data_IF_680777682296
#
_entry.id   IF_680777682296
#
_cell.length_a   1.000
_cell.length_b   1.000
_cell.length_c   1.000
_cell.angle_alpha   90.00
_cell.angle_beta   90.00
_cell.angle_gamma   90.00
#
_symmetry.space_group_name_H-M   'P 1'
#
loop_
_entity.id
_entity.type
_entity.pdbx_description
1 polymer ?
#
# COMPACT_ATOMS: atom_id res chain seq x y z
N UNK A 1 5.30 -29.06 -5.77
CA UNK A 1 4.66 -28.62 -4.55
C UNK A 1 4.28 -27.65 -5.07
N UNK A 2 3.06 -27.27 -5.21
CA UNK A 2 2.40 -25.95 -5.67
C UNK A 2 2.29 -24.98 -4.52
N UNK A 3 2.99 -23.77 -4.91
CA UNK A 3 2.88 -22.52 -3.56
C UNK A 3 1.51 -22.09 -3.22
N UNK A 4 0.86 -21.99 -2.11
CA UNK A 4 -0.46 -22.01 -1.60
C UNK A 4 -0.65 -20.31 -1.92
N UNK A 5 -1.81 -19.69 -1.67
CA UNK A 5 -2.47 -18.36 -2.18
C UNK A 5 -1.80 -17.51 -1.14
N UNK A 6 -1.77 -18.20 0.24
CA UNK A 6 -1.16 -17.60 1.43
C UNK A 6 0.88 -17.52 0.69
N UNK A 7 0.98 -18.25 0.61
CA UNK A 7 2.79 -18.39 0.19
C UNK A 7 2.73 -17.26 -1.25
N UNK A 8 2.29 -17.50 -1.65
CA UNK A 8 2.56 -16.09 -2.82
C UNK A 8 2.25 -14.56 -2.30
N UNK A 9 1.25 -14.45 -0.82
CA UNK A 9 0.77 -13.36 -0.24
C UNK A 9 2.50 -12.91 0.55
N UNK A 10 2.79 -13.81 1.27
CA UNK A 10 4.06 -13.88 1.77
C UNK A 10 5.38 -13.38 0.89
N UNK A 11 5.31 -14.24 0.18
CA UNK A 11 6.78 -13.92 -1.04
C UNK A 11 6.03 -12.53 -1.88
N UNK A 12 5.45 -11.80 -2.28
CA UNK A 12 4.91 -10.50 -2.58
C UNK A 12 5.22 -9.37 -1.95
N UNK A 13 5.04 -9.93 -0.23
CA UNK A 13 5.20 -8.59 0.36
C UNK A 13 6.75 -8.57 1.23
N UNK A 14 7.10 -9.95 1.02
CA UNK A 14 8.80 -9.90 1.33
C UNK A 14 9.84 -9.36 0.07
N UNK A 15 9.23 -9.35 -1.20
CA UNK A 15 9.83 -9.31 -2.24
C UNK A 15 10.10 -7.24 -2.12
N UNK A 16 8.85 -7.02 -2.00
CA UNK A 16 8.39 -5.83 -1.87
C UNK A 16 9.40 -4.91 -0.66
N UNK A 17 9.48 -5.63 0.79
CA UNK A 17 10.09 -5.13 1.49
C UNK A 17 11.45 -5.35 1.49
N UNK A 18 12.09 -6.20 0.21
CA UNK A 18 13.55 -6.19 0.12
C UNK A 18 13.57 -5.26 -1.52
N UNK A 19 12.84 -4.80 -2.01
CA UNK A 19 13.11 -3.99 -3.18
C UNK A 19 13.07 -2.11 -1.90
N UNK A 20 12.17 -2.04 -0.79
CA UNK A 20 12.47 -0.69 -0.14
C UNK A 20 13.85 -0.80 -0.02
N UNK A 21 14.35 -2.40 1.22
CA UNK A 21 15.68 -2.17 1.96
C UNK A 21 16.90 -2.00 0.85
N UNK A 22 16.45 -2.46 -0.49
CA UNK A 22 17.83 -2.17 -1.48
C UNK A 22 17.90 -0.63 -1.83
N UNK A 23 16.74 0.02 -2.58
CA UNK A 23 16.37 1.06 -3.02
C UNK A 23 16.81 2.27 -1.72
N UNK A 24 16.49 2.26 -0.59
CA UNK A 24 16.91 3.55 0.40
C UNK A 24 17.85 2.67 1.21
N UNK A 25 18.87 1.78 1.18
CA UNK A 25 20.06 0.99 2.11
C UNK A 25 19.25 1.12 3.88
N UNK A 26 17.95 0.80 4.23
CA UNK A 26 16.88 0.68 5.20
C UNK A 26 16.90 -0.39 5.58
N UNK A 27 16.74 -0.60 6.88
CA UNK A 27 15.99 -2.08 7.67
C UNK A 27 14.45 -1.95 7.35
N UNK A 28 14.31 -3.47 7.19
CA UNK A 28 12.58 -3.48 6.48
C UNK A 28 11.92 -4.16 8.17
N UNK A 29 11.57 -4.25 8.62
CA UNK A 29 10.71 -4.89 9.26
C UNK A 29 9.27 -5.01 8.46
N UNK A 30 8.45 -6.25 8.75
CA UNK A 30 7.29 -6.92 7.65
C UNK A 30 6.44 -7.70 8.84
N UNK A 31 5.54 -7.11 8.86
CA UNK A 31 3.89 -8.04 9.82
C UNK A 31 3.06 -8.33 8.44
N UNK A 32 3.05 -9.52 8.35
CA UNK A 32 1.54 -9.54 7.73
C UNK A 32 0.67 -9.95 8.47
N UNK A 33 -1.04 -9.33 8.30
CA UNK A 33 -2.03 -9.59 9.44
C UNK A 33 -3.11 -10.17 8.31
N UNK A 34 -3.53 -11.44 8.90
CA UNK A 34 -4.68 -12.34 8.38
C UNK A 34 -6.33 -10.90 8.36
N UNK A 35 -7.61 -11.14 7.75
CA UNK A 35 -8.50 -10.56 7.71
C UNK A 35 -8.31 -10.58 8.95
N UNK A 36 -9.32 -9.51 9.87
CA UNK A 36 -10.21 -9.49 10.97
C UNK A 36 -11.62 -10.73 10.96
N UNK A 37 -11.43 -11.04 11.74
CA UNK A 37 -12.62 -12.44 12.17
C UNK A 37 -13.94 -11.74 12.17
N UNK A 38 -14.27 -10.80 12.38
CA UNK A 38 -15.12 -9.89 12.43
C UNK A 38 -15.36 -8.57 11.09
N UNK A 39 -14.31 -8.18 10.46
CA UNK A 39 -14.72 -7.82 9.53
C UNK A 39 -14.49 -8.36 8.33
N UNK A 40 -14.30 -7.50 6.72
CA UNK A 40 -13.88 -8.17 5.77
C UNK A 40 -12.70 -9.03 5.61
N UNK A 41 -13.21 -10.55 5.24
CA UNK A 41 -12.53 -11.55 5.12
C UNK A 41 -11.50 -11.34 3.92
N UNK A 42 -11.68 -10.49 2.89
CA UNK A 42 -10.65 -10.45 2.37
C UNK A 42 -9.48 -9.47 2.64
N UNK A 43 -9.71 -8.11 3.28
CA UNK A 43 -8.21 -7.39 3.63
C UNK A 43 -7.49 -7.92 4.44
N UNK A 44 -6.84 -8.93 3.28
CA UNK A 44 -5.01 -8.91 3.76
C UNK A 44 -4.33 -7.98 3.49
N UNK A 45 -3.42 -7.20 4.49
CA UNK A 45 -2.79 -6.29 4.88
C UNK A 45 -1.22 -6.47 5.26
N UNK A 46 -0.31 -5.64 4.87
CA UNK A 46 1.31 -6.00 5.58
C UNK A 46 1.31 -4.34 6.05
N UNK A 47 2.15 -4.09 7.37
CA UNK A 47 2.81 -3.44 7.86
C UNK A 47 4.08 -3.27 7.09
N UNK A 48 5.02 -2.37 6.83
CA UNK A 48 6.13 -2.66 6.26
C UNK A 48 6.99 -1.21 7.14
N UNK A 49 7.51 -1.39 7.85
CA UNK A 49 8.33 -0.59 9.22
C UNK A 49 9.73 -0.41 8.45
N UNK A 50 10.17 0.46 8.31
CA UNK A 50 11.26 0.71 7.53
C UNK A 50 12.57 1.66 8.47
N UNK A 51 13.52 1.59 9.13
CA UNK A 51 14.34 2.44 9.45
C UNK A 51 14.67 4.01 8.80
N UNK A 52 14.46 5.00 9.27
CA UNK A 52 14.42 6.73 8.63
C UNK A 52 15.91 6.56 8.29
N UNK A 53 17.07 5.62 8.75
CA UNK A 53 18.44 6.31 8.23
C UNK A 53 18.88 4.37 7.46
N UNK A 54 20.04 4.56 6.98
CA UNK A 54 20.56 3.93 6.42
C UNK A 54 21.56 3.08 7.15
N UNK A 55 21.15 1.43 7.19
CA UNK A 55 22.11 0.30 7.77
C UNK A 55 22.77 -0.08 7.09
N UNK A 56 24.12 -0.45 7.45
CA UNK A 56 25.20 -1.00 6.76
C UNK A 56 25.57 -1.69 8.45
N UNK A 57 27.17 -2.67 8.06
CA UNK A 57 27.92 -3.03 9.30
C UNK A 57 28.84 -2.76 8.55
N UNK A 58 29.38 -2.10 10.15
CA UNK A 58 31.05 -2.39 10.72
C UNK A 58 32.24 -3.24 10.20
N UNK A 59 33.51 -2.83 11.18
CA UNK A 59 34.70 -3.87 10.53
C UNK A 59 34.30 -4.97 11.54
N UNK A 60 33.63 -5.32 12.45
CA UNK A 60 32.84 -6.16 13.54
C UNK A 60 32.15 -7.05 13.22
N UNK A 61 31.12 -6.62 11.60
CA UNK A 61 30.38 -6.78 11.57
C UNK A 61 28.61 -6.73 11.82
N UNK A 62 28.59 -5.72 13.41
CA UNK A 62 27.49 -5.07 13.84
C UNK A 62 26.72 -4.49 12.90
N UNK A 63 25.41 -4.37 13.11
CA UNK A 63 24.84 -3.41 12.37
C UNK A 63 24.64 -2.06 13.17
N UNK A 64 24.99 -0.68 12.01
CA UNK A 64 25.09 0.43 12.16
C UNK A 64 24.04 1.54 10.98
N UNK A 65 23.93 2.41 12.09
CA UNK A 65 22.90 3.55 11.68
C UNK A 65 24.11 4.85 11.12
N UNK A 66 23.68 4.82 9.76
CA UNK A 66 24.19 5.83 9.23
C UNK A 66 23.40 6.99 8.49
N UNK A 67 23.51 7.63 7.69
CA UNK A 67 22.73 8.45 7.06
C UNK A 67 21.27 8.90 6.71
N UNK A 68 20.40 9.68 7.01
CA UNK A 68 19.03 9.73 6.41
C UNK A 68 19.43 8.72 5.16
N UNK A 69 18.28 7.89 4.98
CA UNK A 69 17.22 7.32 3.88
C UNK A 69 17.11 8.33 2.69
N UNK A 70 16.78 8.28 2.16
CA UNK A 70 16.94 9.55 0.60
C UNK A 70 15.35 10.10 0.47
N UNK A 71 14.40 9.43 1.20
CA UNK A 71 13.13 9.56 1.32
C UNK A 71 12.63 10.26 2.18
N UNK A 72 13.67 10.27 4.17
CA UNK A 72 13.52 10.99 4.69
C UNK A 72 13.75 12.47 5.07
N UNK A 73 14.70 12.58 3.80
CA UNK A 73 15.48 14.40 3.61
C UNK A 73 14.21 15.41 3.08
N UNK A 74 14.41 16.14 3.30
CA UNK A 74 13.62 17.24 3.12
C UNK A 74 14.17 17.54 1.72
N UNK A 75 12.64 17.70 1.10
CA UNK A 75 12.82 18.36 -0.58
C UNK A 75 13.69 19.55 -0.95
N UNK A 76 14.12 20.47 0.09
CA UNK A 76 14.87 21.28 -0.38
C UNK A 76 16.33 20.19 -0.20
N UNK A 77 17.13 19.45 0.43
CA UNK A 77 17.97 18.54 0.61
C UNK A 77 18.01 17.26 -0.45
N UNK A 78 16.76 17.19 -0.88
CA UNK A 78 16.30 16.09 -2.02
C UNK A 78 16.76 16.52 -3.59
N UNK A 79 16.21 17.58 -3.99
CA UNK A 79 16.82 18.49 -5.26
C UNK A 79 18.43 19.72 -4.60
N UNK A 80 18.98 19.08 -3.46
CA UNK A 80 20.57 19.74 -3.88
C UNK A 80 21.06 18.71 -4.39
N UNK A 81 20.80 17.24 -4.28
CA UNK A 81 21.52 16.18 -4.83
C UNK A 81 21.30 15.78 -6.02
N UNK A 82 19.92 15.89 -6.46
CA UNK A 82 19.39 16.01 -8.24
C UNK A 82 18.26 14.83 -7.89
N UNK A 83 17.79 14.88 -6.99
CA UNK A 83 15.91 13.81 -6.45
C UNK A 83 14.88 14.91 -6.46
N UNK A 84 14.32 14.24 -7.14
CA UNK A 84 12.63 14.37 -6.90
C UNK A 84 11.80 15.17 -5.50
N UNK A 85 11.25 15.32 -5.17
CA UNK A 85 9.98 15.61 -3.93
C UNK A 85 9.90 14.07 -3.42
N UNK A 86 9.83 14.10 -2.04
CA UNK A 86 9.39 13.12 -1.00
C UNK A 86 7.80 12.56 -2.05
N UNK A 87 7.22 13.44 -1.97
CA UNK A 87 6.09 12.83 -2.54
C UNK A 87 6.14 12.35 -3.81
N UNK A 88 6.93 12.86 -4.59
CA UNK A 88 7.20 11.82 -6.18
C UNK A 88 7.73 10.42 -5.75
N UNK A 89 8.56 10.78 -4.95
CA UNK A 89 8.97 8.94 -4.23
C UNK A 89 7.74 8.29 -3.83
N UNK A 90 7.32 8.89 -3.15
CA UNK A 90 5.90 8.23 -2.62
C UNK A 90 5.16 7.28 -3.83
N UNK A 91 4.85 8.86 -4.82
CA UNK A 91 4.14 8.27 -6.12
C UNK A 91 4.88 6.95 -6.74
N UNK A 92 5.93 6.81 -6.75
CA UNK A 92 7.12 6.33 -7.29
C UNK A 92 7.50 4.40 -6.65
N UNK A 93 6.80 4.45 -5.33
CA UNK A 93 6.39 3.84 -4.44
C UNK A 93 5.35 2.69 -4.50
N UNK A 94 3.86 3.37 -5.14
CA UNK A 94 2.80 3.28 -4.99
C UNK A 94 3.19 2.83 -6.71
N UNK A 95 3.73 3.08 -7.28
CA UNK A 95 3.94 2.35 -9.14
C UNK A 95 4.40 1.31 -8.66
N UNK A 96 5.91 1.05 -7.56
CA UNK A 96 6.49 0.00 -7.66
C UNK A 96 5.67 -1.46 -7.14
N UNK A 97 4.69 -0.89 -6.42
CA UNK A 97 3.71 -1.91 -5.66
C UNK A 97 2.92 -2.12 -6.75
N UNK A 98 1.94 -1.23 -7.67
CA UNK A 98 1.13 -1.90 -8.65
C UNK A 98 2.14 -3.23 -9.50
N UNK A 99 3.37 -2.92 -9.86
CA UNK A 99 3.92 -3.57 -11.01
C UNK A 99 3.81 -4.99 -10.40
N UNK A 100 4.76 -4.74 -9.00
CA UNK A 100 4.85 -6.20 -8.37
C UNK A 100 3.26 -7.04 -8.50
N UNK A 101 2.31 -6.30 -7.95
CA UNK A 101 1.05 -6.77 -7.07
C UNK A 101 0.31 -7.30 -8.66
N UNK A 102 0.51 -6.45 -9.88
CA UNK A 102 0.09 -7.04 -10.84
C UNK A 102 0.63 -8.07 -11.22
N UNK A 103 1.99 -8.18 -11.42
CA UNK A 103 2.46 -9.34 -11.56
C UNK A 103 2.34 -10.32 -11.03
N UNK A 104 2.22 -10.70 -9.66
CA UNK A 104 1.85 -11.76 -8.23
C UNK A 104 0.07 -11.76 -9.19
N UNK A 105 -1.10 -11.31 -9.33
CA UNK A 105 -1.70 -11.53 -10.11
C UNK A 105 -1.78 -11.90 -10.92
N UNK A 106 -1.21 -11.93 -12.48
CA UNK A 106 -0.70 -12.19 -13.50
C UNK A 106 -0.90 -14.22 -12.95
N UNK A 107 0.39 -14.08 -11.83
CA UNK A 107 0.79 -15.25 -11.75
C UNK A 107 0.21 -16.06 -11.58
N UNK A 108 -1.15 -15.78 -10.62
CA UNK A 108 -1.54 -16.57 -9.71
C UNK A 108 -2.89 -16.78 -10.89
N UNK A 109 -3.07 -16.43 -11.96
CA UNK A 109 -4.04 -16.41 -12.94
C UNK A 109 -5.29 -15.91 -12.86
N UNK A 110 -4.96 -14.61 -12.29
CA UNK A 110 -6.13 -13.73 -12.06
C UNK A 110 -6.16 -12.34 -12.55
N UNK A 111 -7.32 -12.08 -13.58
CA UNK A 111 -7.50 -11.28 -14.44
C UNK A 111 -7.80 -9.57 -13.43
N UNK A 112 -7.94 -9.53 -12.58
CA UNK A 112 -7.96 -8.60 -11.89
C UNK A 112 -7.02 -7.70 -11.74
N UNK A 113 -6.72 -6.40 -11.66
CA UNK A 113 -5.44 -5.37 -12.02
C UNK A 113 -5.88 -3.90 -10.75
N UNK A 114 -4.47 -3.98 -10.29
CA UNK A 114 -4.54 -2.29 -9.22
C UNK A 114 -3.82 -1.58 -10.62
N UNK A 115 -4.36 -0.10 -10.31
CA UNK A 115 -3.46 0.98 -10.37
C UNK A 115 -4.19 2.17 -9.61
N UNK A 116 -2.56 2.45 -9.36
CA UNK A 116 -2.44 3.07 -8.27
C UNK A 116 -2.89 4.83 -8.34
N UNK A 117 -3.25 4.90 -9.38
CA UNK A 117 -3.51 6.65 -10.26
C UNK A 117 -4.85 6.80 -9.34
N UNK A 118 -5.54 8.05 -9.08
CA UNK A 118 -6.46 8.24 -8.68
C UNK A 118 -7.36 7.83 -9.92
N UNK A 119 -8.63 7.61 -9.56
CA UNK A 119 -9.86 7.80 -10.70
C UNK A 119 -9.90 8.32 -11.83
N UNK A 120 -9.63 9.93 -11.42
CA UNK A 120 -9.23 11.14 -11.89
C UNK A 120 -8.34 11.09 -13.08
N UNK A 121 -7.29 10.67 -12.75
CA UNK A 121 -5.91 10.73 -12.90
C UNK A 121 -6.18 8.95 -14.06
N UNK A 122 -6.52 8.10 -14.18
CA UNK A 122 -7.14 7.34 -14.64
C UNK A 122 -8.27 7.75 -15.86
N UNK A 123 -8.81 8.42 -15.62
CA UNK A 123 -10.05 9.19 -16.51
C UNK A 123 -11.87 8.54 -16.13
N UNK A 124 -11.39 8.02 -14.79
CA UNK A 124 -12.50 7.16 -14.51
C UNK A 124 -13.53 8.09 -13.68
N UNK A 125 -14.83 8.46 -14.40
CA UNK A 125 -16.04 9.59 -13.91
C UNK A 125 -16.34 8.57 -12.59
N UNK A 126 -15.82 7.57 -11.94
CA UNK A 126 -16.73 7.49 -10.80
C UNK A 126 -16.16 7.83 -9.31
N UNK A 127 -17.15 7.65 -8.38
CA UNK A 127 -17.21 8.92 -7.31
C UNK A 127 -16.36 7.56 -6.51
N UNK A 128 -15.43 8.56 -5.58
CA UNK A 128 -15.14 7.92 -4.71
C UNK A 128 -15.61 7.61 -3.38
N UNK A 129 -15.87 6.78 -2.90
CA UNK A 129 -16.25 6.47 -1.33
C UNK A 129 -15.27 6.88 -0.36
N UNK A 130 -16.19 6.94 0.61
CA UNK A 130 -15.43 8.08 2.19
C UNK A 130 -14.97 7.10 3.53
N UNK A 131 -13.31 6.91 3.46
CA UNK A 131 -13.32 6.44 4.53
C UNK A 131 -13.85 6.35 5.94
N UNK A 132 -14.56 5.28 6.54
CA UNK A 132 -15.75 5.33 7.32
C UNK A 132 -14.80 5.41 8.65
N UNK A 133 -13.44 5.11 9.14
CA UNK A 133 -13.05 4.79 10.78
C UNK A 133 -13.22 4.21 11.78
N UNK A 134 -12.68 4.12 12.79
CA UNK A 134 -12.70 2.75 13.22
C UNK A 134 -14.50 2.98 14.21
N UNK A 135 -15.01 4.78 14.43
CA UNK A 135 -15.90 4.31 14.96
C UNK A 135 -17.37 3.92 14.18
N UNK A 136 -16.95 4.55 13.44
CA UNK A 136 -18.38 4.25 11.79
C UNK A 136 -18.35 2.77 11.34
N UNK A 137 -17.31 2.12 11.31
CA UNK A 137 -17.27 1.06 11.11
C UNK A 137 -17.74 -0.28 12.15
N UNK A 138 -17.59 0.31 13.48
CA UNK A 138 -17.89 -0.58 14.44
C UNK A 138 -19.65 -0.16 14.50
N UNK A 139 -19.97 1.00 14.43
CA UNK A 139 -21.60 1.29 14.44
C UNK A 139 -22.21 0.24 12.86
N UNK A 140 -21.88 0.50 12.04
CA UNK A 140 -22.06 0.10 10.85
C UNK A 140 -21.76 -1.67 10.82
N UNK A 141 -21.05 -2.38 11.39
CA UNK A 141 -21.00 -3.34 11.99
C UNK A 141 -22.20 -4.00 12.58
N UNK A 142 -22.69 -3.65 13.98
CA UNK A 142 -23.32 -3.45 14.59
C UNK A 142 -24.73 -3.52 14.36
N UNK A 143 -25.03 -3.17 12.84
CA UNK A 143 -26.63 -2.84 12.01
C UNK A 143 -26.46 -1.13 12.40
N UNK A 144 -26.19 -0.49 13.31
CA UNK A 144 -26.55 0.67 12.88
C UNK A 144 -25.86 1.63 11.69
N UNK A 145 -26.85 2.56 11.32
CA UNK A 145 -26.56 3.73 10.54
C UNK A 145 -25.06 4.86 11.03
N UNK A 146 -24.48 4.79 9.99
CA UNK A 146 -23.79 6.25 10.22
C UNK A 146 -23.46 7.15 9.23
N UNK A 147 -23.55 8.53 9.15
CA UNK A 147 -23.20 9.40 8.38
C UNK A 147 -22.47 9.22 6.89
N UNK A 148 -21.05 8.56 7.62
CA UNK A 148 -20.27 7.92 6.21
C UNK A 148 -20.59 6.82 5.74
N UNK A 149 -21.38 5.76 6.46
CA UNK A 149 -21.93 4.06 5.55
C UNK A 149 -23.15 5.09 4.63
N UNK A 150 -24.02 6.04 5.05
CA UNK A 150 -24.49 6.61 4.32
C UNK A 150 -24.24 7.20 3.05
N UNK A 151 -23.49 7.92 3.06
CA UNK A 151 -22.52 8.41 2.02
C UNK A 151 -22.06 7.45 1.21
N UNK A 152 -21.29 6.56 1.75
CA UNK A 152 -20.96 5.53 0.69
C UNK A 152 -21.95 4.60 0.21
N UNK A 153 -23.03 4.34 0.76
CA UNK A 153 -24.31 3.62 0.10
C UNK A 153 -24.70 4.55 -0.67
N UNK A 154 -24.87 5.68 -0.80
CA UNK A 154 -24.91 6.66 -2.05
C UNK A 154 -24.42 6.39 -2.74
N UNK A 155 -23.03 6.83 -2.61
CA UNK A 155 -21.69 6.97 -3.93
C UNK A 155 -21.77 5.06 -4.13
N UNK A 156 -22.25 4.43 -4.41
CA UNK A 156 -22.57 3.34 -4.61
C UNK A 156 -23.87 2.79 -5.50
N UNK A 157 -24.85 3.72 -5.31
CA UNK A 157 -25.91 3.88 -6.13
C UNK A 157 -25.34 4.82 -7.40
N UNK A 158 -24.92 6.06 -7.27
CA UNK A 158 -24.54 6.93 -8.26
C UNK A 158 -23.67 6.19 -8.91
N UNK A 159 -22.54 5.02 -8.55
CA UNK A 159 -21.94 4.77 -9.90
C UNK A 159 -21.93 3.44 -10.45
N UNK A 160 -23.25 2.94 -9.85
CA UNK A 160 -24.39 1.65 -10.84
C UNK A 160 -25.07 1.93 -11.49
N UNK A 161 -25.61 3.42 -11.64
CA UNK A 161 -26.69 4.44 -12.42
C UNK A 161 -25.74 4.82 -13.45
N UNK A 162 -24.23 4.98 -13.28
CA UNK A 162 -23.16 5.39 -14.34
C UNK A 162 -22.71 4.27 -15.17
N UNK A 163 -22.61 2.84 -14.78
CA UNK A 163 -22.55 2.11 -15.51
C UNK A 163 -23.65 1.12 -16.34
N UNK A 164 -24.85 1.86 -16.51
CA UNK A 164 -26.03 1.18 -17.10
C UNK A 164 -25.96 2.46 -18.66
N UNK A 165 -25.50 3.28 -18.21
CA UNK A 165 -25.37 4.79 -19.75
C UNK A 165 -24.22 4.03 -20.44
#
# INVERSE_FOLDING_TARGET
MFATVEDARQELASAFGIELATRYGVAVDLAIHLPNREGDNRNHHAFVMTTTRQVSRDATGLLVMGEKSTIELSDTKRRSVGLGSAADEVVAIRRLWEQMANRALENAGSDARIDSRSLKAQGLDREATMHLGPVASDMERRGKASDRGDGNRKVAVNNAMLEQI
#
